data_IF_383464504327
#
_entry.id   IF_383464504327
#
_cell.length_a   1.000
_cell.length_b   1.000
_cell.length_c   1.000
_cell.angle_alpha   90.00
_cell.angle_beta   90.00
_cell.angle_gamma   90.00
#
_symmetry.space_group_name_H-M   'P 1'
#
loop_
_entity.id
_entity.type
_entity.pdbx_description
1 polymer ?
#
# COMPACT_ATOMS: atom_id res chain seq x y z
N UNK A 1 4.34 -22.11 -8.73
CA UNK A 1 4.38 -21.19 -8.48
C UNK A 1 4.50 -21.04 -7.26
N UNK A 2 5.59 -19.64 -6.50
CA UNK A 2 5.36 -19.72 -5.05
C UNK A 2 4.79 -18.40 -4.96
N UNK A 3 3.78 -18.28 -4.12
CA UNK A 3 3.59 -17.23 -3.15
C UNK A 3 3.95 -16.48 -2.12
N UNK A 4 4.28 -14.91 -1.89
CA UNK A 4 4.61 -14.39 -1.10
C UNK A 4 3.92 -14.39 0.12
N UNK A 5 4.03 -14.58 1.51
CA UNK A 5 3.24 -14.08 2.30
C UNK A 5 3.64 -12.12 2.62
N UNK A 6 2.48 -12.03 3.02
CA UNK A 6 2.18 -10.48 3.02
C UNK A 6 1.75 -9.86 4.59
N UNK A 7 3.42 -8.97 4.76
CA UNK A 7 3.68 -9.22 6.29
C UNK A 7 3.33 -7.60 6.64
N UNK A 8 2.03 -6.83 7.18
CA UNK A 8 2.11 -5.71 7.27
C UNK A 8 2.87 -5.11 8.66
N UNK A 9 3.59 -4.15 8.23
CA UNK A 9 4.57 -3.68 9.41
C UNK A 9 3.69 -2.72 10.28
N UNK A 10 4.30 -2.30 11.39
CA UNK A 10 3.04 -1.38 12.41
C UNK A 10 2.81 0.05 12.12
N UNK A 11 3.83 0.71 10.98
CA UNK A 11 3.51 2.09 10.34
C UNK A 11 2.70 1.98 9.17
N UNK A 12 2.90 1.02 8.31
CA UNK A 12 2.32 0.73 7.26
C UNK A 12 0.76 0.31 7.67
N UNK A 13 0.68 -0.21 8.56
CA UNK A 13 -1.08 -0.49 9.42
C UNK A 13 -1.42 0.65 9.80
N UNK A 14 -0.46 1.77 10.62
CA UNK A 14 -1.19 2.58 11.21
C UNK A 14 -1.58 3.58 9.47
N UNK A 15 -0.84 3.88 9.30
CA UNK A 15 -1.09 4.41 7.51
C UNK A 15 -2.30 3.96 6.71
N UNK A 16 -2.32 2.96 6.74
CA UNK A 16 -3.78 2.41 5.90
C UNK A 16 -4.71 3.07 6.63
N UNK A 17 -4.62 2.91 8.02
CA UNK A 17 -5.88 2.89 9.17
C UNK A 17 -6.90 4.30 9.23
N UNK A 18 -5.39 5.28 9.00
CA UNK A 18 -5.32 6.63 8.82
C UNK A 18 -5.83 7.12 7.47
N UNK A 19 -5.96 6.33 6.71
CA UNK A 19 -6.32 6.64 4.92
C UNK A 19 -7.70 6.59 5.19
N UNK A 20 -8.22 5.08 5.55
CA UNK A 20 -8.88 4.77 5.57
C UNK A 20 -10.26 5.68 6.51
N UNK A 21 -10.18 6.02 7.52
CA UNK A 21 -10.34 6.61 8.16
C UNK A 21 -10.60 8.29 7.51
N UNK A 22 -9.77 8.69 6.62
CA UNK A 22 -9.65 10.14 6.22
C UNK A 22 -10.68 10.10 5.20
N UNK A 23 -10.45 8.63 4.03
CA UNK A 23 -11.47 8.46 3.32
C UNK A 23 -12.79 8.37 3.75
N UNK A 24 -13.17 7.93 4.65
CA UNK A 24 -14.43 7.64 5.15
C UNK A 24 -14.89 9.05 5.43
N UNK A 25 -14.47 9.89 6.08
CA UNK A 25 -14.65 11.07 7.05
C UNK A 25 -15.06 11.86 5.81
N UNK A 26 -14.68 11.48 4.17
CA UNK A 26 -15.02 12.81 3.48
C UNK A 26 -16.07 12.09 2.66
N UNK A 27 -16.50 10.80 2.69
CA UNK A 27 -17.81 10.25 2.02
C UNK A 27 -17.88 8.37 2.30
N UNK A 28 -19.07 8.29 2.46
CA UNK A 28 -19.48 7.21 3.03
C UNK A 28 -19.31 5.99 2.15
N UNK A 29 -18.28 5.12 2.61
CA UNK A 29 -17.44 3.78 2.19
C UNK A 29 -16.48 3.98 1.28
N UNK A 30 -15.72 5.05 1.19
CA UNK A 30 -14.80 5.76 0.12
C UNK A 30 -13.35 5.06 0.90
N UNK A 31 -13.14 5.09 2.13
CA UNK A 31 -12.24 4.21 3.08
C UNK A 31 -12.63 2.89 2.29
N UNK A 32 -13.68 2.06 2.60
CA UNK A 32 -14.08 0.33 1.84
C UNK A 32 -13.67 0.71 0.80
N UNK A 33 -13.95 1.56 -0.18
CA UNK A 33 -13.28 1.81 -1.98
C UNK A 33 -11.94 1.87 -1.48
N UNK A 34 -11.36 2.43 -0.83
CA UNK A 34 -9.65 2.68 -1.20
C UNK A 34 -9.60 1.07 -0.38
N UNK A 35 -9.57 0.67 0.59
CA UNK A 35 -9.20 -0.36 1.23
C UNK A 35 -9.26 -1.64 -0.15
N UNK A 36 -10.12 -1.76 -0.68
CA UNK A 36 -10.49 -3.22 -1.49
C UNK A 36 -9.23 -2.72 -2.65
N UNK A 37 -9.22 -1.63 -3.42
CA UNK A 37 -8.07 -1.71 -3.85
C UNK A 37 -6.27 -1.34 -3.56
N UNK A 38 -6.71 -1.74 -2.05
CA UNK A 38 -5.30 -1.83 -1.53
C UNK A 38 -5.47 -3.39 -1.27
N UNK A 39 -6.45 -4.24 -1.34
CA UNK A 39 -6.12 -5.65 -0.88
C UNK A 39 -6.12 -6.21 -2.53
N UNK A 40 -6.18 -5.38 -3.69
CA UNK A 40 -6.16 -6.17 -4.72
C UNK A 40 -4.54 -6.18 -4.65
N UNK A 41 -3.83 -4.60 -4.55
CA UNK A 41 -2.28 -4.86 -4.83
C UNK A 41 -1.43 -5.72 -3.95
N UNK A 42 -2.37 -6.52 -2.70
CA UNK A 42 -1.53 -7.13 -2.01
C UNK A 42 -1.61 -8.67 -2.70
N UNK A 43 -2.65 -8.62 -3.33
CA UNK A 43 -2.43 -10.20 -4.48
C UNK A 43 -1.63 -9.89 -5.23
N UNK A 44 -1.40 -9.40 -6.16
CA UNK A 44 -0.39 -8.77 -6.91
C UNK A 44 0.56 -8.92 -6.45
N UNK A 45 1.08 -8.06 -5.43
CA UNK A 45 2.31 -8.35 -4.76
C UNK A 45 2.51 -9.93 -4.12
N UNK A 46 1.89 -10.48 -3.65
CA UNK A 46 1.95 -12.04 -3.46
C UNK A 46 2.23 -13.02 -4.67
N UNK A 47 2.00 -12.79 -5.53
CA UNK A 47 2.47 -13.20 -7.16
C UNK A 47 3.38 -12.95 -7.40
N UNK A 48 3.86 -11.27 -7.58
CA UNK A 48 4.98 -11.13 -8.42
C UNK A 48 5.52 -9.54 -7.59
N UNK A 49 6.20 -9.90 -6.29
CA UNK A 49 6.73 -8.19 -5.88
C UNK A 49 7.74 -7.97 -6.95
N UNK A 50 8.44 -8.29 -7.64
CA UNK A 50 9.52 -7.71 -8.16
C UNK A 50 9.67 -6.48 -9.10
N UNK A 51 9.07 -5.59 -8.47
CA UNK A 51 9.09 -4.20 -8.74
C UNK A 51 10.18 -3.18 -8.61
N UNK A 52 10.61 -2.24 -9.46
CA UNK A 52 12.17 -1.76 -8.96
C UNK A 52 12.14 -0.98 -8.11
N UNK A 53 13.27 -1.48 -7.26
CA UNK A 53 14.69 -0.78 -6.24
C UNK A 53 14.03 0.38 -6.45
N UNK A 54 13.70 1.12 -5.84
CA UNK A 54 13.82 2.51 -5.52
C UNK A 54 15.04 3.55 -5.21
N UNK A 55 15.01 2.91 -4.02
CA UNK A 55 16.23 3.20 -3.19
C UNK A 55 16.05 2.41 -1.83
N UNK A 56 17.61 2.42 -1.27
CA UNK A 56 18.05 1.17 -0.64
C UNK A 56 17.81 0.11 -1.11
N UNK A 57 16.95 -0.52 -0.05
CA UNK A 57 16.16 -1.90 -1.04
C UNK A 57 14.87 -1.96 -0.87
N UNK A 58 14.26 -0.61 -1.17
CA UNK A 58 12.91 -0.42 -0.94
C UNK A 58 12.31 -0.57 -2.56
N UNK A 59 11.20 -1.51 -2.69
CA UNK A 59 10.01 -1.11 -3.60
C UNK A 59 9.26 -0.19 -3.66
N UNK A 60 8.39 0.16 -4.54
CA UNK A 60 7.22 1.33 -4.60
C UNK A 60 6.08 0.58 -5.66
N UNK A 61 4.97 0.51 -4.91
CA UNK A 61 3.87 0.42 -5.84
C UNK A 61 2.73 0.95 -5.92
N UNK A 62 2.36 1.72 -6.85
CA UNK A 62 1.04 2.39 -6.57
C UNK A 62 -0.17 2.02 -6.38
N UNK A 63 -1.22 2.05 -5.64
CA UNK A 63 -2.33 1.90 -5.12
C UNK A 63 -3.43 2.44 -6.98
N UNK A 64 -4.28 1.45 -7.17
CA UNK A 64 -4.79 1.67 -8.40
C UNK A 64 -5.68 2.93 -8.21
N UNK A 65 -6.32 4.02 -8.56
CA UNK A 65 -6.99 5.25 -8.32
C UNK A 65 -7.49 5.83 -7.15
N UNK A 66 -5.71 5.74 -6.41
CA UNK A 66 -5.75 6.59 -4.93
C UNK A 66 -4.38 7.13 -5.18
N UNK A 67 -4.02 8.47 -4.75
CA UNK A 67 -2.85 8.88 -4.81
C UNK A 67 -1.83 8.48 -3.78
N UNK A 68 -1.27 7.15 -3.53
CA UNK A 68 -0.78 6.33 -2.32
C UNK A 68 0.29 5.57 -2.95
N UNK A 69 1.32 5.60 -2.68
CA UNK A 69 2.44 4.14 -2.87
C UNK A 69 2.83 3.65 -1.69
N UNK A 70 3.00 2.30 -2.22
CA UNK A 70 3.03 1.09 -1.04
C UNK A 70 4.39 1.01 -1.15
N UNK A 71 5.26 1.03 0.29
CA UNK A 71 6.97 1.05 0.21
C UNK A 71 7.12 -0.22 0.74
N UNK A 72 7.80 -1.09 0.35
CA UNK A 72 7.79 -2.12 0.68
C UNK A 72 9.41 -3.29 0.52
N UNK A 73 9.71 -4.25 1.11
CA UNK A 73 11.13 -5.29 1.00
C UNK A 73 10.61 -6.66 0.54
N UNK A 74 11.30 -7.02 -0.34
CA UNK A 74 11.00 -8.64 -0.20
C UNK A 74 12.23 -9.72 0.12
N UNK A 75 11.99 -10.61 1.07
CA UNK A 75 12.74 -11.32 1.64
C UNK A 75 12.76 -12.69 0.27
N UNK A 76 13.34 -12.95 -0.37
CA UNK A 76 13.22 -13.75 -1.10
C UNK A 76 13.49 -15.47 -0.79
N UNK A 77 14.54 -15.49 0.65
CA UNK A 77 14.56 -16.50 0.95
C UNK A 77 13.40 -17.31 1.86
N UNK A 78 12.54 -16.15 2.38
CA UNK A 78 11.67 -16.79 3.23
C UNK A 78 10.36 -16.60 2.44
N UNK A 79 10.51 -16.17 1.25
CA UNK A 79 8.84 -15.71 0.46
C UNK A 79 8.25 -14.74 1.15
N UNK A 80 8.52 -13.52 1.87
CA UNK A 80 7.54 -12.75 2.58
C UNK A 80 8.25 -11.19 2.19
N UNK A 81 7.00 -10.78 1.80
CA UNK A 81 6.84 -9.20 1.28
C UNK A 81 6.52 -8.31 2.69
N UNK A 82 7.32 -7.73 3.00
CA UNK A 82 6.95 -6.71 4.37
C UNK A 82 7.11 -5.27 3.92
N UNK A 83 5.32 -5.00 3.92
CA UNK A 83 4.97 -3.88 3.59
C UNK A 83 5.47 -2.31 4.85
N UNK A 84 6.32 -1.47 4.97
CA UNK A 84 7.06 -0.59 5.31
C UNK A 84 6.07 0.56 5.63
N UNK A 85 5.63 1.12 4.82
CA UNK A 85 4.69 2.43 4.58
C UNK A 85 3.61 2.37 3.53
N UNK A 86 2.33 3.26 3.48
CA UNK A 86 1.54 3.27 2.96
C UNK A 86 1.50 4.98 2.65
N UNK A 87 2.42 5.74 1.76
CA UNK A 87 2.66 7.39 1.70
C UNK A 87 1.63 7.95 0.61
N UNK A 88 1.18 8.79 0.70
CA UNK A 88 -0.03 9.94 -0.03
C UNK A 88 1.26 10.45 -0.75
N UNK A 89 1.12 10.76 -1.97
CA UNK A 89 1.74 11.24 -3.28
C UNK A 89 1.75 12.75 -3.29
N UNK A 90 0.43 13.66 -2.40
CA UNK A 90 0.57 14.69 -1.97
C UNK A 90 0.69 15.44 -1.00
N UNK A 91 1.12 16.61 -1.10
CA UNK A 91 2.13 17.19 -0.39
C UNK A 91 1.13 17.24 1.00
N UNK A 92 -0.27 17.79 0.71
CA UNK A 92 -1.15 17.96 1.35
C UNK A 92 -2.19 17.06 1.42
N UNK A 93 -2.48 16.25 2.52
CA UNK A 93 -3.50 15.00 2.31
C UNK A 93 -4.48 15.31 1.91
N UNK A 94 -5.25 16.60 2.26
CA UNK A 94 -6.31 16.63 2.00
C UNK A 94 -6.88 16.72 0.55
N UNK A 95 -5.87 17.13 -0.70
CA UNK A 95 -5.83 16.78 -1.72
C UNK A 95 -6.13 16.01 -1.99
N UNK A 96 -5.85 14.86 -1.53
CA UNK A 96 -5.88 13.13 -2.28
C UNK A 96 -7.17 12.89 -2.30
N UNK A 97 -8.22 13.29 -1.65
CA UNK A 97 -9.47 12.88 -1.78
C UNK A 97 -10.40 13.30 -2.79
N UNK A 98 -9.47 14.38 -3.76
CA UNK A 98 -9.83 14.56 -5.17
C UNK A 98 -9.97 13.80 -6.53
N UNK A 99 -9.47 12.57 -6.67
CA UNK A 99 -9.57 11.64 -6.98
C UNK A 99 -10.71 11.23 -7.33
#
# INVERSE_FOLDING_TARGET
MQSYKIVILDLAEQDLEDAISFYNSRRDSLGEKFFHYFEFEMQTLSINPFYQIRYANIRCKKIKKFPFIIHFTVNKEDAIVYLHAVICTYRNPEDAWLI
#
